data_IF_118623610204
#
_entry.id   IF_118623610204
#
_cell.length_a   1.000
_cell.length_b   1.000
_cell.length_c   1.000
_cell.angle_alpha   90.00
_cell.angle_beta   90.00
_cell.angle_gamma   90.00
#
_symmetry.space_group_name_H-M   'P 1'
#
loop_
_entity.id
_entity.type
_entity.pdbx_description
1 polymer ?
#
# COMPACT_ATOMS: atom_id res chain seq x y z
N UNK A 1 11.62 -11.30 -2.13
CA UNK A 1 10.15 -11.18 -2.19
C UNK A 1 10.05 -9.68 -2.97
N UNK A 2 8.78 -10.17 -3.26
CA UNK A 2 7.54 -9.44 -4.59
C UNK A 2 6.05 -8.89 -3.36
N UNK A 3 6.64 -8.27 -3.47
CA UNK A 3 4.95 -6.70 -3.10
C UNK A 3 4.37 -6.15 -4.26
N UNK A 4 3.43 -6.37 -4.27
CA UNK A 4 2.37 -5.55 -5.38
C UNK A 4 1.18 -4.49 -4.38
N UNK A 5 1.65 -3.41 -4.49
CA UNK A 5 0.22 -2.22 -3.82
C UNK A 5 -0.35 -1.98 -4.84
N UNK A 6 -2.07 -2.16 -5.08
CA UNK A 6 -3.34 -2.25 -6.07
C UNK A 6 -4.43 -1.91 -5.60
N UNK A 7 -4.62 -0.58 -6.57
CA UNK A 7 -5.67 -0.47 -6.12
C UNK A 7 -6.66 0.77 -6.93
N UNK A 8 -7.77 0.08 -8.40
CA UNK A 8 -8.53 1.00 -8.93
C UNK A 8 -9.13 2.41 -8.55
N UNK A 9 -8.96 2.59 -7.09
CA UNK A 9 -8.80 4.10 -6.56
C UNK A 9 -7.74 4.83 -6.43
N UNK A 10 -8.06 5.79 -7.07
CA UNK A 10 -6.59 7.01 -6.79
C UNK A 10 -6.61 7.49 -5.27
N UNK A 11 -5.84 7.91 -4.87
CA UNK A 11 -5.67 8.87 -3.25
C UNK A 11 -6.27 8.09 -2.01
N UNK A 12 -5.86 6.93 -2.12
CA UNK A 12 -5.37 5.58 -1.25
C UNK A 12 -4.53 5.15 -1.11
N UNK A 13 -3.53 5.57 -0.86
CA UNK A 13 -2.23 5.99 -0.20
C UNK A 13 -1.28 5.12 -0.74
N UNK A 14 -1.48 4.53 -1.93
CA UNK A 14 -0.29 3.33 -2.33
C UNK A 14 0.83 3.62 -2.74
N UNK A 15 1.14 4.62 -3.44
CA UNK A 15 2.58 5.47 -3.61
C UNK A 15 3.28 5.72 -2.39
N UNK A 16 2.60 5.94 -0.86
CA UNK A 16 3.39 5.98 0.05
C UNK A 16 3.58 4.91 0.85
N UNK A 17 2.76 4.18 0.73
CA UNK A 17 2.75 2.70 1.15
C UNK A 17 4.25 2.09 0.52
N UNK A 18 3.83 2.19 -0.97
CA UNK A 18 5.09 1.23 -1.47
C UNK A 18 6.32 1.55 -1.44
N UNK A 19 6.47 3.22 -1.36
CA UNK A 19 7.63 3.54 -1.15
C UNK A 19 8.50 3.52 -0.05
N UNK A 20 7.22 3.57 1.12
CA UNK A 20 7.65 3.22 2.63
C UNK A 20 8.60 1.71 2.85
N UNK A 21 7.84 0.95 2.27
CA UNK A 21 7.57 -0.70 2.33
C UNK A 21 9.04 -1.25 1.96
N UNK A 22 9.56 -0.13 0.51
CA UNK A 22 10.34 -0.74 -0.19
C UNK A 22 11.61 0.03 0.56
N UNK A 23 11.69 1.31 1.16
CA UNK A 23 12.73 2.25 1.75
C UNK A 23 13.50 1.07 3.22
N UNK A 24 12.27 0.83 3.93
CA UNK A 24 12.23 0.19 4.84
C UNK A 24 12.74 -1.76 4.80
N UNK A 25 12.26 -2.36 3.52
CA UNK A 25 13.06 -3.67 3.38
C UNK A 25 14.53 -3.81 2.55
N UNK A 26 14.92 -2.47 2.31
CA UNK A 26 15.96 -1.83 1.01
C UNK A 26 15.56 -2.67 0.09
N UNK A 27 14.65 -2.90 -0.35
CA UNK A 27 14.34 -3.34 -1.91
C UNK A 27 13.61 -2.07 -2.80
N UNK A 28 13.74 -3.07 -4.12
CA UNK A 28 13.58 -1.76 -5.75
C UNK A 28 12.33 -1.61 -5.32
N UNK A 29 11.80 -0.30 -5.95
CA UNK A 29 10.59 0.30 -6.22
C UNK A 29 10.63 0.42 -7.91
N UNK A 30 9.19 -0.27 -8.63
CA UNK A 30 8.34 -0.06 -9.70
C UNK A 30 7.14 0.52 -9.39
N UNK A 31 7.12 1.88 -10.37
CA UNK A 31 6.01 2.11 -10.53
C UNK A 31 5.05 2.23 -12.23
N UNK A 32 3.97 2.24 -12.37
CA UNK A 32 3.67 2.44 -13.95
C UNK A 32 2.71 3.74 -13.85
N UNK A 33 2.40 4.17 -12.79
CA UNK A 33 1.85 5.47 -12.70
C UNK A 33 2.51 6.93 -11.88
N UNK A 34 2.40 7.87 -12.53
CA UNK A 34 3.30 9.75 -12.53
C UNK A 34 3.38 9.65 -11.55
N UNK A 35 4.83 9.66 -10.40
CA UNK A 35 4.91 9.84 -9.27
C UNK A 35 6.59 10.65 -9.29
N UNK A 36 6.79 10.87 -7.92
CA UNK A 36 8.13 11.24 -7.23
C UNK A 36 9.42 10.50 -6.92
N UNK A 37 8.65 9.16 -7.24
CA UNK A 37 9.45 7.74 -6.27
C UNK A 37 11.03 7.78 -7.65
N UNK A 38 10.97 8.00 -8.44
CA UNK A 38 12.37 7.95 -8.83
C UNK A 38 13.29 9.24 -8.18
N UNK A 39 12.85 10.32 -7.84
CA UNK A 39 13.34 11.56 -6.90
C UNK A 39 13.31 11.38 -5.76
N UNK A 40 12.81 10.44 -5.02
CA UNK A 40 12.48 10.54 -3.59
C UNK A 40 13.68 8.82 -2.96
N UNK A 41 13.56 8.09 -4.06
CA UNK A 41 14.58 6.99 -3.74
C UNK A 41 15.75 6.72 -4.88
N UNK A 42 16.05 7.07 -5.01
CA UNK A 42 17.59 7.36 -6.38
C UNK A 42 18.11 6.19 -6.36
N UNK A 43 18.11 5.45 -7.71
CA UNK A 43 19.01 4.50 -7.66
C UNK A 43 18.19 3.24 -7.46
N UNK A 44 17.03 2.73 -6.87
CA UNK A 44 16.56 1.86 -6.40
C UNK A 44 15.13 2.01 -6.88
N UNK A 45 14.24 3.36 -7.27
CA UNK A 45 13.01 3.46 -8.14
C UNK A 45 13.00 3.44 -9.29
N UNK A 46 11.91 3.12 -10.08
CA UNK A 46 12.29 3.34 -11.35
C UNK A 46 10.11 3.70 -12.07
N UNK A 47 10.14 4.56 -12.06
CA UNK A 47 8.44 4.54 -13.49
C UNK A 47 8.80 4.08 -14.82
N UNK A 48 8.16 3.17 -15.02
CA UNK A 48 7.42 2.69 -16.36
C UNK A 48 6.24 1.91 -16.76
N UNK A 49 5.67 2.32 -17.64
CA UNK A 49 4.80 1.57 -18.82
C UNK A 49 4.45 0.31 -18.58
N UNK A 50 5.87 -0.13 -18.54
CA UNK A 50 6.08 -1.53 -18.56
C UNK A 50 6.93 -1.98 -17.76
N UNK A 51 6.22 -1.94 -16.31
CA UNK A 51 7.25 -2.72 -15.60
C UNK A 51 8.09 -3.81 -15.52
N UNK A 52 9.27 -4.10 -15.19
CA UNK A 52 9.84 -5.37 -15.38
C UNK A 52 9.55 -6.24 -14.12
N UNK A 53 8.90 -7.43 -14.15
CA UNK A 53 8.97 -8.47 -12.73
C UNK A 53 10.41 -8.75 -12.65
N UNK A 54 10.83 -8.01 -11.56
CA UNK A 54 12.61 -8.42 -10.91
C UNK A 54 12.34 -8.64 -9.33
N UNK A 55 13.09 -9.62 -8.82
CA UNK A 55 13.43 -10.19 -6.97
C UNK A 55 13.51 -8.60 -6.70
N UNK A 56 12.72 -8.84 -5.15
CA UNK A 56 13.60 -7.86 -3.91
C UNK A 56 12.36 -6.56 -4.07
N UNK A 57 11.50 -6.37 -5.01
CA UNK A 57 11.12 -5.03 -5.78
C UNK A 57 9.12 -5.20 -5.05
N UNK A 58 9.25 -4.03 -4.39
CA UNK A 58 8.14 -3.64 -4.24
C UNK A 58 7.12 -2.70 -6.22
N UNK A 59 6.06 -3.06 -5.92
CA UNK A 59 5.39 -2.44 -7.41
C UNK A 59 4.19 -1.86 -6.73
N UNK A 60 3.98 -0.11 -6.72
CA UNK A 60 3.11 0.52 -7.16
C UNK A 60 2.18 0.83 -8.33
N UNK A 61 1.26 0.09 -8.52
CA UNK A 61 0.44 0.36 -9.65
C UNK A 61 -1.10 1.60 -9.74
N UNK A 62 -0.68 2.18 -10.82
CA UNK A 62 -1.94 2.62 -10.72
C UNK A 62 -3.64 2.78 -11.99
N UNK A 63 -3.42 1.01 -11.67
CA UNK A 63 -4.50 0.42 -12.59
C UNK A 63 -3.62 -0.57 -13.42
N UNK A 64 -4.70 -1.69 -13.86
CA UNK A 64 -4.70 -3.28 -14.50
C UNK A 64 -3.98 -3.28 -15.45
N UNK A 65 -4.41 -2.18 -16.63
CA UNK A 65 -4.47 -2.36 -17.86
C UNK A 65 -3.01 -2.50 -18.99
N UNK A 66 -1.94 -1.88 -18.02
CA UNK A 66 -0.85 -2.21 -18.87
C UNK A 66 0.06 -3.78 -19.36
N UNK A 67 0.62 -3.66 -20.39
CA UNK A 67 1.51 -5.14 -20.30
C UNK A 67 2.65 -5.14 -19.12
N UNK A 68 2.42 -6.64 -18.75
CA UNK A 68 3.69 -6.90 -17.81
C UNK A 68 3.10 -6.63 -16.01
N UNK A 69 1.96 -6.22 -15.93
CA UNK A 69 1.25 -6.00 -14.65
C UNK A 69 0.59 -7.65 -14.15
N UNK A 70 -0.12 -7.87 -14.77
CA UNK A 70 -0.70 -9.45 -14.76
C UNK A 70 0.34 -10.26 -13.83
N UNK A 71 1.70 -10.49 -14.72
CA UNK A 71 2.45 -11.10 -14.32
C UNK A 71 3.13 -11.21 -13.35
N UNK A 72 3.34 -10.11 -12.96
CA UNK A 72 4.09 -9.31 -11.63
C UNK A 72 2.71 -9.62 -10.56
N UNK A 73 1.24 -9.36 -10.43
CA UNK A 73 0.56 -9.77 -9.34
C UNK A 73 0.65 -11.08 -9.29
N UNK A 74 0.45 -12.21 -10.66
CA UNK A 74 0.70 -13.22 -9.97
C UNK A 74 2.08 -14.34 -9.18
N UNK A 75 2.85 -13.17 -9.68
CA UNK A 75 4.20 -13.60 -9.06
C UNK A 75 4.55 -13.11 -7.62
N UNK A 76 3.47 -11.99 -7.32
CA UNK A 76 3.63 -11.27 -6.27
C UNK A 76 3.65 -12.50 -4.79
N UNK A 77 4.96 -12.32 -3.51
CA UNK A 77 4.42 -13.33 -2.61
C UNK A 77 2.94 -12.42 -1.81
N UNK A 78 2.64 -11.61 -2.15
CA UNK A 78 1.67 -10.55 -1.38
C UNK A 78 0.96 -9.00 -2.16
N UNK A 79 -0.47 -9.02 -1.96
CA UNK A 79 -0.99 -8.06 -2.61
C UNK A 79 -1.82 -6.86 -1.25
N UNK A 80 -1.28 -5.90 -1.38
CA UNK A 80 -1.93 -4.52 -0.62
C UNK A 80 -2.68 -3.97 -1.34
N UNK A 81 -3.96 -4.45 -0.48
CA UNK A 81 -5.23 -3.45 -0.45
C UNK A 81 -5.63 -2.15 -0.36
N UNK A 82 -4.98 -0.88 -0.52
CA UNK A 82 -5.35 0.31 0.54
C UNK A 82 -6.85 0.73 0.06
N UNK A 83 -7.86 0.89 1.45
CA UNK A 83 -9.05 1.61 0.93
C UNK A 83 -9.39 2.24 1.81
N UNK A 84 -9.88 3.22 1.19
CA UNK A 84 -10.24 4.72 2.33
C UNK A 84 -11.58 3.93 2.64
N UNK A 85 -12.44 4.76 3.54
CA UNK A 85 -13.61 4.62 4.36
C UNK A 85 -14.60 5.23 3.64
N UNK A 86 -14.33 5.94 2.12
CA UNK A 86 -15.31 6.72 1.20
C UNK A 86 -15.95 5.43 0.63
N UNK A 87 -17.33 5.85 0.61
CA UNK A 87 -18.33 4.47 -0.62
C UNK A 87 -17.62 4.60 -1.68
N UNK A 88 -17.06 5.67 -2.57
CA UNK A 88 -16.49 5.23 -4.10
C UNK A 88 -15.45 4.21 -3.72
N UNK A 89 -14.23 4.45 -3.11
CA UNK A 89 -13.02 3.94 -2.35
C UNK A 89 -13.61 2.30 -2.38
N UNK A 90 -14.57 2.16 -1.15
CA UNK A 90 -14.79 0.61 -1.40
C UNK A 90 -15.25 0.30 -2.45
N UNK A 91 -16.22 0.74 -3.10
CA UNK A 91 -17.11 -0.18 -4.46
C UNK A 91 -15.70 -0.41 -5.23
N UNK A 92 -14.98 0.49 -5.54
CA UNK A 92 -13.51 0.35 -6.75
C UNK A 92 -12.69 -0.63 -5.74
N UNK A 93 -12.48 -0.24 -4.27
CA UNK A 93 -11.79 -1.76 -3.63
C UNK A 93 -12.36 -3.21 -3.97
N UNK A 94 -14.00 -3.54 -3.83
CA UNK A 94 -14.39 -4.52 -4.28
C UNK A 94 -14.22 -4.53 -6.05
N UNK A 95 -14.35 -3.95 -6.84
CA UNK A 95 -13.82 -4.46 -7.63
C UNK A 95 -12.68 -5.14 -8.28
N UNK A 96 -11.74 -4.45 -7.37
CA UNK A 96 -10.25 -4.61 -7.76
C UNK A 96 -10.45 -6.05 -6.87
N UNK A 97 -10.37 -6.35 -6.16
CA UNK A 97 -10.60 -8.21 -5.47
C UNK A 97 -10.82 -8.55 -6.17
N UNK A 98 -11.99 -8.60 -6.81
CA UNK A 98 -12.80 -8.94 -7.85
C UNK A 98 -12.02 -9.90 -8.95
N UNK A 99 -10.75 -9.10 -9.59
CA UNK A 99 -10.29 -8.92 -10.36
C UNK A 99 -8.36 -9.71 -9.71
N UNK A 100 -8.40 -9.29 -8.91
CA UNK A 100 -7.22 -9.54 -8.20
C UNK A 100 -7.20 -10.79 -7.50
N UNK A 101 -8.26 -11.32 -6.90
CA UNK A 101 -8.15 -12.45 -5.95
C UNK A 101 -7.90 -13.85 -6.59
N UNK A 102 -8.30 -14.02 -8.65
CA UNK A 102 -8.39 -15.03 -8.81
C UNK A 102 -7.04 -14.98 -9.35
N UNK A 103 -5.98 -14.58 -9.36
CA UNK A 103 -4.81 -13.81 -9.79
C UNK A 103 -3.37 -14.22 -8.88
N UNK A 104 -4.37 -14.03 -7.55
CA UNK A 104 -3.54 -14.17 -6.21
C UNK A 104 -4.36 -13.88 -5.08
N UNK A 105 -4.52 -15.02 -4.48
CA UNK A 105 -5.99 -14.91 -3.05
C UNK A 105 -4.86 -14.49 -1.79
N UNK A 106 -3.55 -14.25 -1.87
CA UNK A 106 -2.61 -13.50 -1.09
C UNK A 106 -2.67 -12.43 -0.85
N UNK A 107 -4.30 -11.58 -0.23
CA UNK A 107 -4.42 -10.25 -0.40
C UNK A 107 -4.33 -9.79 1.13
N UNK A 108 -3.94 -8.36 1.57
CA UNK A 108 -3.84 -7.55 2.34
C UNK A 108 -4.60 -6.28 2.15
N UNK A 109 -5.67 -6.20 3.30
CA UNK A 109 -6.75 -5.28 2.60
C UNK A 109 -6.33 -3.94 3.86
N UNK A 110 -5.48 -2.75 3.10
CA UNK A 110 -4.99 -1.69 4.03
C UNK A 110 -6.38 -0.51 4.66
N UNK A 111 -6.95 -0.62 5.18
CA UNK A 111 -7.73 0.19 5.62
C UNK A 111 -7.51 1.51 6.22
N UNK A 112 -7.25 2.72 4.95
CA UNK A 112 -6.29 3.78 5.17
C UNK A 112 -7.45 5.12 5.73
N UNK A 113 -7.12 5.94 6.49
CA UNK A 113 -7.20 7.20 6.34
C UNK A 113 -8.54 7.39 7.42
N UNK A 114 -8.77 6.31 7.99
CA UNK A 114 -10.33 6.59 8.82
C UNK A 114 -10.46 7.29 10.30
N UNK A 115 -11.45 8.04 10.08
CA UNK A 115 -11.37 8.99 11.17
C UNK A 115 -12.10 8.54 12.99
N UNK A 116 -13.16 7.69 12.73
CA UNK A 116 -14.08 7.52 13.75
C UNK A 116 -13.99 5.67 13.65
N UNK A 117 -14.29 4.81 14.57
CA UNK A 117 -14.34 3.30 14.51
C UNK A 117 -15.38 2.73 14.15
N UNK A 118 -16.60 3.93 13.36
CA UNK A 118 -17.68 3.04 12.94
C UNK A 118 -17.59 3.10 11.53
N UNK A 119 -16.50 4.29 10.66
CA UNK A 119 -16.49 4.23 9.93
C UNK A 119 -15.32 3.54 9.58
N UNK A 120 -14.41 2.35 10.32
CA UNK A 120 -13.70 1.90 10.03
C UNK A 120 -14.25 0.09 9.85
N UNK A 121 -15.28 0.37 10.92
CA UNK A 121 -15.70 -0.76 10.89
C UNK A 121 -16.43 -1.25 9.73
N UNK A 122 -17.59 -0.01 9.29
CA UNK A 122 -18.22 -0.39 8.31
C UNK A 122 -17.58 -0.69 6.67
N UNK A 123 -16.50 0.28 6.22
CA UNK A 123 -15.56 -0.32 5.42
C UNK A 123 -15.27 -2.15 5.63
N UNK A 124 -14.31 -2.21 6.60
CA UNK A 124 -13.85 -3.23 6.87
C UNK A 124 -15.31 -4.43 6.70
N UNK A 125 -16.32 -3.92 7.45
CA UNK A 125 -17.70 -5.42 7.16
C UNK A 125 -18.44 -5.37 5.47
N UNK A 126 -18.45 -4.17 4.92
CA UNK A 126 -18.61 -4.18 3.40
C UNK A 126 -17.39 -4.95 2.71
N UNK A 127 -16.25 -5.21 3.34
CA UNK A 127 -15.13 -5.95 2.05
C UNK A 127 -15.48 -7.34 2.73
N UNK A 128 -15.69 -7.70 4.35
CA UNK A 128 -15.65 -9.03 4.26
C UNK A 128 -17.20 -9.59 3.92
N UNK A 129 -18.13 -8.72 3.61
CA UNK A 129 -19.13 -9.60 3.41
C UNK A 129 -18.97 -10.48 2.05
N UNK A 130 -18.24 -10.01 0.88
CA UNK A 130 -17.71 -11.13 0.03
C UNK A 130 -16.61 -11.95 0.40
N UNK A 131 -15.55 -10.88 0.79
CA UNK A 131 -14.01 -12.18 1.11
C UNK A 131 -14.16 -11.47 3.05
N UNK A 132 -14.20 -13.19 3.23
CA UNK A 132 -14.51 -13.15 4.65
C UNK A 132 -13.01 -13.72 5.27
N UNK A 133 -12.20 -14.26 4.52
CA UNK A 133 -10.85 -14.66 4.62
C UNK A 133 -9.72 -13.53 4.41
N UNK A 134 -10.01 -12.21 4.04
CA UNK A 134 -8.99 -11.38 3.94
C UNK A 134 -8.61 -10.97 5.01
N UNK A 135 -7.10 -10.61 5.44
CA UNK A 135 -6.36 -9.96 6.48
C UNK A 135 -6.50 -8.33 6.00
N UNK A 136 -6.62 -7.51 7.42
CA UNK A 136 -6.74 -6.42 7.21
C UNK A 136 -5.82 -6.02 8.36
N UNK A 137 -5.91 -4.67 7.75
CA UNK A 137 -4.77 -3.47 8.59
C UNK A 137 -5.51 -2.24 8.83
N UNK A 138 -5.61 -1.53 10.04
CA UNK A 138 -5.93 -0.31 9.97
C UNK A 138 -5.23 0.64 10.63
N UNK A 139 -4.96 2.11 9.74
CA UNK A 139 -4.75 2.85 9.33
C UNK A 139 -5.35 4.23 9.46
N UNK A 140 -5.19 4.41 10.93
CA UNK A 140 -5.63 6.04 11.20
C UNK A 140 -5.15 7.14 10.55
N UNK A 141 -6.38 7.69 10.53
CA UNK A 141 -5.77 9.19 9.48
C UNK A 141 -4.93 9.75 10.38
N UNK A 142 -3.40 10.30 9.27
CA UNK A 142 -2.19 10.44 10.21
C UNK A 142 -1.67 11.12 8.76
N UNK A 143 -1.05 12.25 8.99
CA UNK A 143 -0.26 12.86 8.09
C UNK A 143 1.06 12.18 7.59
N UNK A 144 0.87 11.39 8.48
CA UNK A 144 2.53 10.47 7.88
C UNK A 144 2.33 9.91 6.37
N UNK A 145 1.61 9.92 6.01
CA UNK A 145 1.36 9.11 4.29
C UNK A 145 1.97 10.86 3.40
N UNK A 146 1.72 11.44 3.50
CA UNK A 146 1.97 12.84 3.30
C UNK A 146 3.45 13.28 3.24
N UNK A 147 3.83 13.98 4.63
CA UNK A 147 5.24 13.66 5.27
C UNK A 147 6.11 13.41 4.70
N UNK A 148 5.75 11.58 4.75
CA UNK A 148 6.94 10.67 3.80
C UNK A 148 6.78 11.53 2.56
N UNK A 149 6.17 11.37 1.67
CA UNK A 149 6.43 11.50 0.35
C UNK A 149 6.74 13.44 0.06
N UNK A 150 6.05 14.19 0.86
CA UNK A 150 7.09 15.53 1.04
C UNK A 150 8.35 15.67 1.37
N UNK A 151 8.98 14.47 1.98
CA UNK A 151 10.56 14.69 2.85
C UNK A 151 11.24 13.60 1.96
N UNK A 152 10.64 12.59 1.15
CA UNK A 152 11.41 11.25 0.76
C UNK A 152 11.78 10.07 1.73
N UNK A 153 11.26 10.36 3.00
CA UNK A 153 11.19 9.66 4.29
C UNK A 153 10.66 8.50 4.38
N UNK A 154 11.02 7.10 4.45
CA UNK A 154 9.95 6.40 5.04
C UNK A 154 9.18 6.38 6.17
N UNK A 155 8.15 5.72 6.63
CA UNK A 155 7.27 5.79 7.78
C UNK A 155 8.05 5.61 9.39
N UNK A 156 9.07 4.46 9.02
CA UNK A 156 10.00 4.34 10.11
C UNK A 156 10.72 5.63 10.33
N UNK A 157 11.63 6.11 9.07
CA UNK A 157 12.63 7.15 9.56
C UNK A 157 12.08 8.27 10.06
N UNK A 158 10.68 8.42 9.41
CA UNK A 158 9.88 9.92 10.10
C UNK A 158 9.83 10.02 11.75
N UNK A 159 8.83 8.60 11.89
CA UNK A 159 8.50 8.15 13.43
C UNK A 159 9.67 7.90 13.93
N UNK A 160 10.88 7.74 13.68
CA UNK A 160 12.74 8.15 14.40
C UNK A 160 13.25 9.39 14.39
N UNK A 161 12.76 10.55 13.64
CA UNK A 161 13.57 11.57 13.40
C UNK A 161 13.37 12.52 14.47
N UNK A 162 12.05 12.14 16.06
CA UNK A 162 12.28 12.76 17.33
C UNK A 162 11.17 12.19 18.17
N UNK A 163 11.59 12.10 18.98
CA UNK A 163 10.77 11.82 20.57
C UNK A 163 8.83 12.34 19.91
N UNK A 164 9.05 13.53 19.69
CA UNK A 164 7.79 14.21 19.35
C UNK A 164 7.23 13.02 17.52
N UNK A 165 7.98 13.40 17.06
CA UNK A 165 7.69 12.32 15.64
C UNK A 165 6.93 10.85 16.03
N UNK A 166 7.58 10.67 17.13
CA UNK A 166 7.45 9.18 17.71
C UNK A 166 6.44 8.94 18.19
N UNK A 167 5.84 9.64 18.81
CA UNK A 167 4.35 10.15 19.64
C UNK A 167 3.29 10.26 18.91
N UNK A 168 3.56 11.50 17.83
CA UNK A 168 2.40 11.77 16.95
C UNK A 168 2.32 10.73 16.16
N UNK A 169 3.23 9.61 15.98
CA UNK A 169 2.66 8.75 14.83
C UNK A 169 2.62 7.13 15.39
N UNK A 170 2.77 7.63 16.86
CA UNK A 170 2.51 6.13 17.77
C UNK A 170 1.49 4.78 17.09
N UNK A 171 0.19 5.33 17.12
CA UNK A 171 -0.29 4.25 16.35
C UNK A 171 -0.87 4.07 15.38
N UNK A 172 -0.09 4.81 13.96
CA UNK A 172 -0.05 4.52 12.83
C UNK A 172 0.97 3.34 12.58
N UNK A 173 2.37 4.10 13.55
CA UNK A 173 3.48 2.83 13.38
C UNK A 173 2.91 1.60 14.17
N UNK A 174 2.36 1.55 15.15
CA UNK A 174 2.29 0.35 15.75
C UNK A 174 1.26 -0.63 14.95
N UNK A 175 0.72 -0.41 13.92
CA UNK A 175 0.04 -1.39 13.21
C UNK A 175 0.93 -1.27 11.77
N UNK A 176 1.70 -0.63 11.35
CA UNK A 176 2.61 -0.55 9.79
C UNK A 176 3.55 -1.49 10.38
N UNK A 177 4.25 -1.86 11.93
CA UNK A 177 5.16 -2.74 12.06
C UNK A 177 4.34 -4.29 12.37
N UNK A 178 3.33 -3.90 12.56
CA UNK A 178 2.52 -5.20 12.54
C UNK A 178 2.78 -5.55 11.29
N UNK A 179 2.26 -4.66 10.17
CA UNK A 179 2.07 -5.31 8.92
C UNK A 179 3.62 -5.71 8.21
N UNK A 180 4.29 -4.68 8.62
CA UNK A 180 6.01 -5.28 7.73
C UNK A 180 6.52 -6.93 8.42
N UNK A 181 6.09 -6.86 9.74
CA UNK A 181 6.36 -8.01 10.33
C UNK A 181 5.25 -9.28 9.96
N UNK A 182 4.27 -9.07 9.62
CA UNK A 182 3.74 -10.33 8.55
C UNK A 182 4.33 -10.41 7.18
N UNK A 183 4.89 -9.28 6.65
CA UNK A 183 5.10 -9.28 5.28
C UNK A 183 6.64 -10.04 5.13
N UNK A 184 7.18 -10.33 6.31
CA UNK A 184 8.86 -10.50 6.72
C UNK A 184 8.65 -12.49 6.50
#
# INVERSE_FOLDING_TARGET
MIISVINKKGGVGKTAFSFSIAKDFGLFLQSNDNSLIEQLYQGKAKISAYPKLIANCVYDFGGFVQKGVLEILKASDVLLVPCTPLYNAILRTLESLQELHPLNPNIFVLITNWTSLPEKEQCAQKIQEKYKHLSFFYFKHSKILENSMQQGLSFTELASRSPLAKNAYKHFMNEYTRLLNTLS
#
